data_IF_368692703334
#
_entry.id   IF_368692703334
#
_cell.length_a   1.000
_cell.length_b   1.000
_cell.length_c   1.000
_cell.angle_alpha   90.00
_cell.angle_beta   90.00
_cell.angle_gamma   90.00
#
_symmetry.space_group_name_H-M   'P 1'
#
loop_
_entity.id
_entity.type
_entity.pdbx_description
1 polymer ?
#
# COMPACT_ATOMS: atom_id res chain seq x y z
N UNK A 1 -33.39 24.50 -23.36
CA UNK A 1 -31.98 23.68 -24.32
C UNK A 1 -31.16 23.01 -23.65
N UNK A 2 -31.36 21.75 -23.00
CA UNK A 2 -30.45 20.87 -22.34
C UNK A 2 -28.82 21.17 -22.61
N UNK A 3 -27.90 21.12 -22.26
CA UNK A 3 -26.75 19.63 -21.93
C UNK A 3 -26.33 19.78 -20.37
N UNK A 4 -26.78 18.67 -19.69
CA UNK A 4 -25.75 17.84 -19.09
C UNK A 4 -24.97 18.55 -17.70
N UNK A 5 -25.52 18.39 -16.66
CA UNK A 5 -24.94 18.58 -15.53
C UNK A 5 -24.05 17.10 -15.57
N UNK A 6 -22.48 17.23 -15.32
CA UNK A 6 -21.89 15.92 -14.56
C UNK A 6 -21.61 15.99 -13.85
N UNK A 7 -22.55 15.23 -13.26
CA UNK A 7 -22.58 14.32 -12.13
C UNK A 7 -21.46 13.46 -11.91
N UNK A 8 -20.61 13.94 -11.42
CA UNK A 8 -19.31 12.55 -11.03
C UNK A 8 -19.44 11.87 -10.07
N UNK A 9 -20.22 11.07 -10.34
CA UNK A 9 -20.23 9.86 -8.71
C UNK A 9 -18.39 9.59 -8.09
N UNK A 10 -17.82 9.84 -7.68
CA UNK A 10 -16.88 9.91 -7.30
C UNK A 10 -17.13 9.43 -5.76
N UNK A 11 -17.28 7.77 -5.89
CA UNK A 11 -17.34 7.08 -5.02
C UNK A 11 -15.93 7.34 -3.72
N UNK A 12 -16.33 8.00 -2.81
CA UNK A 12 -15.64 8.94 -1.96
C UNK A 12 -15.59 7.19 -0.76
N UNK A 13 -15.07 6.78 -0.76
CA UNK A 13 -14.48 5.89 0.17
C UNK A 13 -12.71 6.32 0.31
N UNK A 14 -12.47 6.83 1.35
CA UNK A 14 -11.12 7.05 1.29
C UNK A 14 -10.30 5.58 1.45
N UNK A 15 -9.40 5.06 0.71
CA UNK A 15 -8.53 3.99 0.87
C UNK A 15 -8.86 3.36 2.54
N UNK A 16 -9.51 2.66 3.18
CA UNK A 16 -9.53 2.53 4.45
C UNK A 16 -8.07 2.43 5.12
N UNK A 17 -7.66 2.37 6.27
CA UNK A 17 -6.76 2.65 6.53
C UNK A 17 -6.28 0.83 7.33
N UNK A 18 -5.70 0.56 6.07
CA UNK A 18 -5.14 -1.17 6.79
C UNK A 18 -4.67 -1.53 8.20
N UNK A 19 -4.31 -0.36 8.74
CA UNK A 19 -3.74 -0.53 10.28
C UNK A 19 -4.64 -1.56 11.37
N UNK A 20 -5.95 -0.45 11.46
CA UNK A 20 -6.97 -1.51 12.15
C UNK A 20 -7.13 -2.90 12.10
N UNK A 21 -7.32 -3.35 10.25
CA UNK A 21 -7.03 -4.61 10.03
C UNK A 21 -6.14 -5.62 10.31
N UNK A 22 -4.98 -5.14 10.61
CA UNK A 22 -3.40 -6.03 10.87
C UNK A 22 -3.41 -6.91 11.74
N UNK A 23 -2.76 -7.62 11.68
CA UNK A 23 -2.94 -9.30 12.86
C UNK A 23 -1.45 -8.52 13.24
N UNK A 24 -1.14 -9.46 14.50
CA UNK A 24 0.13 -8.91 15.17
C UNK A 24 1.28 -9.31 14.62
N UNK A 25 1.09 -10.11 13.80
CA UNK A 25 2.42 -10.80 13.10
C UNK A 25 2.95 -9.79 12.31
N UNK A 26 1.77 -9.09 11.57
CA UNK A 26 2.36 -8.36 9.88
C UNK A 26 2.36 -7.03 10.51
N UNK A 27 1.96 -6.35 11.99
CA UNK A 27 2.34 -5.06 12.61
C UNK A 27 3.91 -5.02 13.21
N UNK A 28 3.97 -6.19 14.07
CA UNK A 28 5.69 -6.41 14.08
C UNK A 28 6.64 -6.79 12.86
N UNK A 29 6.13 -7.43 11.78
CA UNK A 29 6.96 -7.60 10.44
C UNK A 29 7.23 -6.10 9.95
N UNK A 30 6.31 -5.17 9.73
CA UNK A 30 5.99 -3.98 9.61
C UNK A 30 6.79 -2.65 10.73
N UNK A 31 6.99 -3.21 12.20
CA UNK A 31 7.62 -2.54 12.62
C UNK A 31 9.05 -2.44 12.71
N UNK A 32 9.48 -3.49 12.42
CA UNK A 32 10.80 -4.64 12.25
C UNK A 32 11.51 -3.55 11.09
N UNK A 33 10.66 -3.67 9.43
CA UNK A 33 10.97 -2.91 8.09
C UNK A 33 10.85 -1.40 8.57
N UNK A 34 10.29 -0.83 9.14
CA UNK A 34 10.46 0.38 9.71
C UNK A 34 11.86 0.78 10.58
N UNK A 35 12.71 0.17 11.51
CA UNK A 35 13.74 -0.18 12.47
C UNK A 35 14.98 -0.11 10.75
N UNK A 36 14.79 -1.40 9.97
CA UNK A 36 15.77 -1.99 9.20
C UNK A 36 15.27 -3.28 8.36
N UNK A 37 16.26 -3.03 6.98
CA UNK A 37 16.03 -4.39 6.41
C UNK A 37 15.72 -5.69 6.36
N UNK A 38 14.38 -5.67 6.44
CA UNK A 38 13.68 -7.22 6.66
C UNK A 38 13.55 -7.27 5.99
N UNK A 39 13.71 -9.21 6.03
CA UNK A 39 13.33 -10.14 5.21
C UNK A 39 12.22 -10.74 5.85
N UNK A 40 10.59 -10.79 5.19
CA UNK A 40 9.57 -11.55 6.04
C UNK A 40 9.23 -12.47 5.30
N UNK A 41 9.17 -13.60 5.59
CA UNK A 41 9.42 -15.37 5.26
C UNK A 41 7.79 -15.70 6.06
N UNK A 42 6.59 -15.43 5.18
CA UNK A 42 5.29 -15.83 5.21
C UNK A 42 4.77 -16.78 4.31
N UNK A 43 3.66 -17.62 4.77
CA UNK A 43 3.04 -18.41 3.62
C UNK A 43 2.46 -17.69 2.84
N UNK A 44 1.40 -18.29 1.25
CA UNK A 44 0.64 -17.57 0.99
C UNK A 44 -0.23 -17.47 1.38
N UNK A 45 -1.04 -16.04 1.31
CA UNK A 45 -2.59 -15.85 1.85
C UNK A 45 -1.94 -15.06 2.91
N UNK A 46 -0.87 -15.01 3.45
CA UNK A 46 -0.87 -14.57 5.10
C UNK A 46 -0.44 -12.34 5.30
N UNK A 47 -1.05 -12.17 3.78
CA UNK A 47 -0.63 -10.63 3.70
C UNK A 47 0.72 -9.91 3.76
N UNK A 48 1.12 -10.70 2.91
CA UNK A 48 2.68 -10.06 2.58
C UNK A 48 2.10 -8.67 1.91
N UNK A 49 1.49 -8.80 0.90
CA UNK A 49 1.40 -7.49 0.72
C UNK A 49 0.69 -6.07 0.95
N UNK A 50 -0.10 -6.23 2.63
CA UNK A 50 -0.56 -6.21 3.44
C UNK A 50 0.72 -5.03 3.96
N UNK A 51 1.59 -5.85 4.36
CA UNK A 51 2.94 -5.36 4.93
C UNK A 51 3.50 -4.08 4.30
N UNK A 52 3.91 -4.66 3.28
CA UNK A 52 4.28 -3.98 2.24
C UNK A 52 3.62 -2.90 2.03
N UNK A 53 2.63 -2.49 1.69
CA UNK A 53 1.41 -1.63 1.30
C UNK A 53 1.84 -0.58 2.32
N UNK A 54 1.60 -1.39 4.22
CA UNK A 54 1.64 -0.39 5.14
C UNK A 54 2.77 0.34 5.14
N UNK A 55 4.21 -0.87 4.74
CA UNK A 55 5.57 0.48 4.67
C UNK A 55 5.87 1.75 4.11
N UNK A 56 5.37 1.17 2.00
CA UNK A 56 5.09 2.15 1.61
C UNK A 56 4.20 3.81 2.50
N UNK A 57 3.00 3.22 2.81
CA UNK A 57 2.19 4.61 3.43
C UNK A 57 2.93 5.19 4.74
N UNK A 58 3.72 4.09 5.78
CA UNK A 58 4.62 5.34 6.46
C UNK A 58 5.91 5.64 5.74
N UNK A 59 6.01 5.49 4.68
CA UNK A 59 7.51 6.25 4.49
C UNK A 59 6.74 6.75 2.82
N UNK A 60 4.96 7.56 2.71
CA UNK A 60 4.33 8.41 2.04
C UNK A 60 5.69 9.85 1.34
N UNK A 61 5.28 10.35 3.25
CA UNK A 61 5.75 11.73 3.41
C UNK A 61 7.24 11.71 2.69
N UNK A 62 8.66 10.33 2.45
CA UNK A 62 9.23 10.47 1.70
C UNK A 62 9.06 10.52 -0.03
N UNK A 63 8.72 9.87 -0.23
CA UNK A 63 8.59 9.97 -1.89
C UNK A 63 7.37 10.51 -2.19
N UNK A 64 6.79 10.97 -1.75
CA UNK A 64 5.28 11.67 -2.15
C UNK A 64 5.91 13.30 -2.86
N UNK A 65 6.21 13.58 -4.11
CA UNK A 65 6.66 14.83 -4.99
C UNK A 65 6.03 15.99 -4.24
N UNK A 66 7.53 16.99 -4.26
CA UNK A 66 8.25 17.21 -4.55
C UNK A 66 9.59 16.54 -4.71
N UNK A 67 9.35 15.05 -3.77
CA UNK A 67 11.02 14.29 -3.36
C UNK A 67 11.76 13.72 -4.58
N UNK A 68 12.70 13.67 -4.54
CA UNK A 68 13.29 12.67 -5.96
C UNK A 68 13.22 11.19 -5.35
N UNK A 69 13.05 10.89 -4.28
CA UNK A 69 12.87 9.32 -3.81
C UNK A 69 11.61 8.48 -4.73
N UNK A 70 11.47 7.65 -4.82
CA UNK A 70 10.71 6.58 -5.51
C UNK A 70 11.09 5.37 -4.76
N UNK A 71 9.75 4.84 -4.68
CA UNK A 71 9.25 3.32 -4.02
C UNK A 71 9.16 2.35 -5.24
N UNK A 72 9.96 1.23 -5.50
CA UNK A 72 9.47 0.21 -6.10
C UNK A 72 8.98 -1.03 -5.47
N UNK A 73 8.18 -1.79 -6.03
CA UNK A 73 7.74 -2.70 -6.11
C UNK A 73 7.83 -3.79 -6.98
N UNK A 74 8.30 -4.89 -6.97
CA UNK A 74 9.07 -6.30 -7.73
C UNK A 74 8.06 -6.92 -7.54
N UNK A 75 7.62 -7.74 -8.58
CA UNK A 75 6.84 -9.05 -8.98
C UNK A 75 7.86 -10.00 -9.66
N UNK A 76 7.50 -10.99 -10.03
CA UNK A 76 8.13 -12.37 -10.94
C UNK A 76 7.67 -12.56 -11.91
N UNK A 77 6.20 -12.03 -11.95
CA UNK A 77 5.17 -12.34 -13.05
C UNK A 77 4.49 -11.18 -13.15
N UNK A 78 4.14 -10.83 -14.75
CA UNK A 78 2.97 -9.65 -15.36
C UNK A 78 1.79 -9.72 -14.28
N UNK A 79 1.18 -10.82 -14.72
CA UNK A 79 -0.55 -11.16 -13.88
C UNK A 79 -0.42 -10.31 -12.52
N UNK A 80 0.51 -9.92 -11.61
CA UNK A 80 0.70 -9.79 -10.34
C UNK A 80 1.06 -8.18 -10.26
N UNK A 81 0.89 -7.85 -11.42
CA UNK A 81 1.05 -6.30 -11.60
C UNK A 81 -0.08 -5.66 -11.22
N UNK A 82 -1.30 -6.00 -11.81
CA UNK A 82 -2.24 -5.54 -11.57
C UNK A 82 -3.34 -5.82 -10.35
N UNK A 83 -2.95 -6.93 -9.35
CA UNK A 83 -3.11 -7.27 -7.73
C UNK A 83 -3.20 -5.64 -7.29
#
# INVERSE_FOLDING_TARGET
MDAAAMEVDIDQHPPSDPLPFARCYQLEALDMALKQNTIVYLETGSGKTLIATMLLRSYAYQIRKPSPYIAVFLVPKVVLVSQ
#
